data_IF_633513594929
#
_entry.id   IF_633513594929
#
_cell.length_a   1.000
_cell.length_b   1.000
_cell.length_c   1.000
_cell.angle_alpha   90.00
_cell.angle_beta   90.00
_cell.angle_gamma   90.00
#
_symmetry.space_group_name_H-M   'P 1'
#
loop_
_entity.id
_entity.type
_entity.pdbx_description
1 polymer ?
#
# COMPACT_ATOMS: atom_id res chain seq x y z
N UNK A 1 0.44 -11.87 -1.66
CA UNK A 1 0.12 -13.26 -1.64
C UNK A 1 0.48 -14.01 -3.06
N UNK A 2 -0.09 -15.21 -2.79
CA UNK A 2 -0.20 -16.52 -3.62
C UNK A 2 -0.08 -16.29 -5.27
N UNK A 3 -1.33 -15.57 -4.89
CA UNK A 3 -1.58 -14.83 -6.78
C UNK A 3 -0.81 -13.64 -7.40
N UNK A 4 -0.41 -12.55 -6.73
CA UNK A 4 0.60 -11.53 -7.24
C UNK A 4 1.95 -12.72 -7.53
N UNK A 5 2.57 -13.53 -6.40
CA UNK A 5 3.86 -14.37 -6.75
C UNK A 5 3.94 -15.08 -8.08
N UNK A 6 2.56 -15.83 -8.31
CA UNK A 6 2.09 -16.88 -9.44
C UNK A 6 2.60 -16.10 -10.34
N UNK A 7 1.14 -15.22 -10.40
CA UNK A 7 0.89 -14.43 -11.67
C UNK A 7 2.41 -13.36 -12.53
N UNK A 8 3.13 -13.30 -11.59
CA UNK A 8 4.44 -12.41 -11.62
C UNK A 8 5.46 -13.48 -11.97
N UNK A 9 5.46 -14.72 -11.74
CA UNK A 9 6.59 -15.46 -12.34
C UNK A 9 5.98 -15.82 -13.74
N UNK A 10 4.87 -16.21 -13.73
CA UNK A 10 4.26 -16.03 -15.42
C UNK A 10 4.62 -15.56 -16.29
N UNK A 11 4.28 -14.20 -16.03
CA UNK A 11 4.39 -12.64 -17.17
C UNK A 11 5.64 -12.16 -17.07
N UNK A 12 7.09 -12.39 -16.14
CA UNK A 12 8.21 -11.87 -16.04
C UNK A 12 9.07 -12.28 -17.68
N UNK A 13 8.62 -12.87 -18.09
CA UNK A 13 9.33 -13.45 -19.49
C UNK A 13 8.92 -12.38 -20.70
N UNK A 14 7.65 -12.25 -20.44
CA UNK A 14 6.70 -11.50 -21.52
C UNK A 14 6.97 -9.88 -20.89
N UNK A 15 8.23 -9.56 -20.51
CA UNK A 15 8.14 -7.92 -19.56
C UNK A 15 6.73 -7.28 -19.28
N UNK A 16 5.84 -7.83 -18.48
CA UNK A 16 4.73 -8.00 -17.86
C UNK A 16 5.14 -7.99 -16.13
N UNK A 17 5.10 -6.84 -15.74
CA UNK A 17 5.57 -6.84 -14.18
C UNK A 17 4.32 -6.49 -13.06
N UNK A 18 4.35 -7.62 -12.06
CA UNK A 18 2.81 -7.68 -11.42
C UNK A 18 3.45 -7.71 -9.72
N UNK A 19 2.44 -6.51 -9.12
CA UNK A 19 3.24 -6.50 -8.27
C UNK A 19 1.68 -5.79 -7.10
N UNK A 20 1.85 -5.77 -5.91
CA UNK A 20 0.36 -5.63 -4.90
C UNK A 20 1.05 -4.63 -4.26
N UNK A 21 0.04 -3.32 -3.06
CA UNK A 21 0.76 -3.05 -2.21
C UNK A 21 -0.83 -3.60 -1.14
N UNK A 22 -0.08 -3.17 -0.02
CA UNK A 22 -0.64 -3.67 0.88
C UNK A 22 -0.90 -2.43 2.04
N UNK A 23 -2.04 -1.38 1.76
CA UNK A 23 -2.09 -0.23 3.06
C UNK A 23 -2.93 -0.72 4.03
N UNK A 24 -2.03 -0.37 5.19
CA UNK A 24 -2.44 -0.50 6.42
C UNK A 24 -3.44 0.10 6.70
N UNK A 25 -3.30 1.45 7.89
CA UNK A 25 -4.59 2.12 8.46
C UNK A 25 -3.92 3.33 7.24
N UNK A 26 -4.99 4.33 6.68
CA UNK A 26 -5.14 4.72 5.61
C UNK A 26 -6.49 5.78 5.81
N UNK A 27 -5.86 7.34 6.32
CA UNK A 27 -6.89 8.50 6.78
C UNK A 27 -7.56 8.57 5.46
N UNK A 28 -8.99 8.56 5.93
CA UNK A 28 -10.08 8.56 5.17
C UNK A 28 -11.48 9.81 5.57
N UNK A 29 -11.89 10.17 4.14
CA UNK A 29 -12.97 10.96 5.12
C UNK A 29 -14.14 9.92 5.80
N UNK A 30 -13.80 8.97 4.76
CA UNK A 30 -14.77 7.99 5.52
C UNK A 30 -14.82 7.10 6.91
N UNK A 31 -13.56 7.57 7.15
CA UNK A 31 -12.79 7.23 8.97
C UNK A 31 -13.25 8.42 9.96
N UNK A 32 -12.85 9.66 9.17
CA UNK A 32 -13.36 10.53 9.82
C UNK A 32 -15.10 10.83 10.51
N UNK A 33 -15.86 10.11 9.58
CA UNK A 33 -17.81 10.55 9.36
C UNK A 33 -17.91 9.25 10.17
N UNK A 34 -17.04 7.95 10.09
CA UNK A 34 -17.54 6.80 10.58
C UNK A 34 -18.39 6.80 12.12
N UNK A 35 -17.91 7.93 13.19
CA UNK A 35 -18.98 8.30 14.27
C UNK A 35 -17.85 7.53 15.67
N UNK A 36 -16.98 7.05 15.34
CA UNK A 36 -15.81 7.68 17.10
C UNK A 36 -15.07 7.89 17.01
N UNK A 37 -15.40 9.36 17.88
CA UNK A 37 -14.75 9.96 18.51
C UNK A 37 -13.55 9.17 18.99
N UNK A 38 -12.04 10.01 18.38
CA UNK A 38 -11.00 9.59 19.07
C UNK A 38 -10.39 8.11 18.02
N UNK A 39 -11.07 7.52 17.41
CA UNK A 39 -10.48 6.43 16.56
C UNK A 39 -8.98 6.30 15.70
N UNK A 40 -9.33 8.05 15.33
CA UNK A 40 -8.04 7.94 14.25
C UNK A 40 -7.13 8.18 15.21
N UNK A 41 -6.96 9.19 16.29
CA UNK A 41 -5.98 9.02 17.42
C UNK A 41 -5.77 7.49 17.97
N UNK A 42 -6.55 6.69 18.41
CA UNK A 42 -6.33 5.38 18.89
C UNK A 42 -5.68 4.79 18.24
N UNK A 43 -5.78 4.95 16.43
CA UNK A 43 -5.43 3.81 15.94
C UNK A 43 -4.24 4.32 15.32
N UNK A 44 -3.89 5.90 15.27
CA UNK A 44 -2.36 6.38 14.95
C UNK A 44 -1.53 5.69 15.77
N UNK A 45 -1.99 5.85 17.25
CA UNK A 45 -0.89 5.96 18.40
C UNK A 45 -0.37 4.64 18.53
N UNK A 46 -1.30 3.22 17.83
CA UNK A 46 -0.60 2.09 17.86
C UNK A 46 0.39 1.76 16.39
N UNK A 47 0.45 2.79 15.64
CA UNK A 47 1.57 2.60 14.45
C UNK A 47 2.73 3.20 14.74
N UNK A 48 3.83 2.98 14.18
CA UNK A 48 4.88 3.39 14.86
C UNK A 48 5.74 4.78 14.25
N UNK A 49 5.11 4.97 13.06
CA UNK A 49 4.85 6.56 12.23
C UNK A 49 4.14 7.51 13.20
N UNK A 50 2.99 7.32 13.95
CA UNK A 50 1.89 7.64 14.71
C UNK A 50 1.28 8.42 14.08
N UNK A 51 0.68 8.09 12.94
CA UNK A 51 -0.24 8.45 12.21
C UNK A 51 -0.71 6.99 10.97
N UNK A 52 -1.58 7.81 10.15
CA UNK A 52 -2.45 6.94 9.58
C UNK A 52 -1.38 7.74 8.26
N UNK A 53 -1.93 6.98 7.50
CA UNK A 53 -1.09 7.05 6.03
C UNK A 53 -2.16 8.04 5.09
N UNK A 54 -2.02 8.60 3.84
CA UNK A 54 -2.67 9.41 3.40
C UNK A 54 -2.99 8.83 1.75
N UNK A 55 -4.64 8.67 1.31
CA UNK A 55 -4.97 8.62 -0.22
C UNK A 55 -3.93 8.56 -1.13
N UNK A 56 -3.03 10.02 -0.52
CA UNK A 56 -2.22 10.57 -2.15
C UNK A 56 -0.88 9.50 -1.42
N UNK A 57 -0.24 9.22 -0.63
CA UNK A 57 0.83 8.06 -0.31
C UNK A 57 0.98 6.93 -1.08
N UNK A 58 -0.64 5.89 -0.66
CA UNK A 58 -0.80 5.05 -1.55
C UNK A 58 -0.33 5.47 -3.11
N UNK A 59 -1.62 5.88 -3.60
CA UNK A 59 -1.24 6.98 -5.27
C UNK A 59 -0.04 6.91 -5.14
N UNK A 60 1.07 7.68 -4.64
CA UNK A 60 2.29 8.21 -5.18
C UNK A 60 3.03 6.30 -5.16
N UNK A 61 2.96 5.57 -4.00
CA UNK A 61 3.27 4.08 -4.44
C UNK A 61 2.93 3.40 -6.01
N UNK A 62 1.99 3.62 -5.71
CA UNK A 62 1.09 2.98 -7.26
C UNK A 62 1.96 3.38 -8.29
N UNK A 63 1.57 4.58 -8.20
CA UNK A 63 2.30 5.35 -9.72
C UNK A 63 3.49 4.75 -9.69
N UNK A 64 4.85 4.77 -8.82
CA UNK A 64 5.79 4.68 -9.05
C UNK A 64 6.17 2.96 -9.43
N UNK A 65 5.32 2.02 -9.14
CA UNK A 65 5.08 0.95 -9.52
C UNK A 65 4.98 0.49 -11.02
N UNK A 66 4.19 1.83 -11.27
CA UNK A 66 3.64 1.66 -12.94
C UNK A 66 4.97 2.44 -13.86
N UNK A 67 5.47 3.34 -12.78
CA UNK A 67 6.32 4.01 -13.79
C UNK A 67 7.80 3.16 -14.17
N UNK A 68 8.37 3.37 -15.27
CA UNK A 68 9.87 3.06 -15.77
C UNK A 68 10.83 3.01 -14.07
N UNK A 69 10.65 3.68 -13.48
CA UNK A 69 11.32 3.83 -12.54
C UNK A 69 11.76 2.74 -11.49
N UNK A 70 10.49 1.26 -11.12
CA UNK A 70 10.37 0.22 -10.63
C UNK A 70 10.16 -0.65 -11.90
N UNK A 71 11.24 -0.60 -13.13
CA UNK A 71 11.18 -1.35 -14.21
C UNK A 71 12.04 -3.11 -13.85
N UNK A 72 12.75 -2.99 -12.40
CA UNK A 72 13.03 -4.44 -12.07
C UNK A 72 12.42 -5.08 -11.18
N UNK A 73 11.25 -4.16 -10.96
CA UNK A 73 10.50 -5.02 -9.83
C UNK A 73 9.27 -5.43 -10.03
N UNK A 74 9.17 -6.80 -9.79
CA UNK A 74 8.03 -7.73 -10.08
C UNK A 74 7.58 -8.84 -8.88
N UNK A 75 6.50 -8.77 -8.60
CA UNK A 75 6.11 -10.16 -7.81
C UNK A 75 6.52 -9.67 -6.20
N UNK A 76 6.55 -8.38 -6.32
CA UNK A 76 7.05 -7.41 -4.90
C UNK A 76 5.85 -7.34 -4.02
N UNK A 77 5.42 -6.74 -2.88
CA UNK A 77 4.95 -6.34 -2.07
C UNK A 77 5.40 -5.41 -1.40
N UNK A 78 4.67 -3.72 -1.15
CA UNK A 78 4.71 -2.68 -0.77
C UNK A 78 4.13 -2.68 0.54
N UNK A 79 4.56 -2.73 1.55
CA UNK A 79 3.84 -2.17 2.57
C UNK A 79 3.39 -0.71 3.07
N UNK A 80 2.59 -0.56 3.17
CA UNK A 80 2.10 1.13 3.68
C UNK A 80 1.49 1.10 4.48
N UNK A 81 2.57 1.13 6.04
CA UNK A 81 1.49 0.49 6.79
C UNK A 81 2.27 1.94 8.04
N UNK A 82 2.97 2.68 7.67
CA UNK A 82 4.14 3.36 8.86
C UNK A 82 5.01 2.71 9.89
N UNK A 83 5.28 1.20 9.34
CA UNK A 83 6.32 0.55 10.29
C UNK A 83 5.52 -0.49 10.84
N UNK A 84 4.10 -0.36 11.10
CA UNK A 84 3.31 -1.88 11.37
C UNK A 84 3.28 -2.67 11.07
#
# INVERSE_FOLDING_TARGET
DAFTKGLSLELAAKNIRVNSVRPGFIKTDIHADGGEPGRVERLSSQIPMQRGGTADEVAQAIAWLLSPQSSYVTGSFIDLAGGK
#
